data_IF_826462744197
#
_entry.id   IF_826462744197
#
_cell.length_a   1.000
_cell.length_b   1.000
_cell.length_c   1.000
_cell.angle_alpha   90.00
_cell.angle_beta   90.00
_cell.angle_gamma   90.00
#
_symmetry.space_group_name_H-M   'P 1'
#
loop_
_entity.id
_entity.type
_entity.pdbx_description
1 polymer ?
#
# COMPACT_ATOMS: atom_id res chain seq x y z
N UNK A 1 9.40 35.42 14.05
CA UNK A 1 10.09 34.99 12.78
C UNK A 1 8.80 34.79 11.76
N UNK A 2 8.46 35.36 10.76
CA UNK A 2 7.27 34.93 9.98
C UNK A 2 7.60 33.11 9.57
N UNK A 3 6.39 32.84 10.07
CA UNK A 3 6.23 31.54 9.97
C UNK A 3 6.25 30.64 8.67
N UNK A 4 5.35 31.85 7.39
CA UNK A 4 5.65 31.73 6.16
C UNK A 4 6.20 31.93 5.00
N UNK A 5 7.34 31.81 5.22
CA UNK A 5 8.28 32.11 4.31
C UNK A 5 8.65 31.02 3.57
N UNK A 6 8.61 31.21 1.81
CA UNK A 6 8.35 30.08 0.95
C UNK A 6 9.61 30.85 -0.01
N UNK A 7 9.77 29.40 -0.53
CA UNK A 7 10.95 29.42 -1.32
C UNK A 7 9.85 29.11 -2.94
N UNK A 8 9.92 29.47 -4.02
CA UNK A 8 9.25 29.56 -5.08
C UNK A 8 10.16 28.58 -6.46
N UNK A 9 9.90 27.13 -6.72
CA UNK A 9 10.42 26.77 -7.21
C UNK A 9 9.80 25.84 -8.31
N UNK A 10 9.90 26.09 -9.89
CA UNK A 10 9.03 25.50 -10.52
C UNK A 10 7.56 25.90 -10.71
N UNK A 11 7.08 26.70 -10.00
CA UNK A 11 5.33 27.13 -9.90
C UNK A 11 4.61 26.75 -9.10
N UNK A 12 6.00 25.73 -8.09
CA UNK A 12 5.09 25.45 -6.66
C UNK A 12 6.16 26.00 -5.22
N UNK A 13 5.05 26.88 -4.67
CA UNK A 13 5.33 27.99 -3.05
C UNK A 13 6.10 26.37 -1.66
N UNK A 14 7.05 26.20 -1.73
CA UNK A 14 7.54 25.59 -0.81
C UNK A 14 8.03 25.86 0.51
N UNK A 15 7.23 25.45 2.08
CA UNK A 15 7.81 26.42 3.11
C UNK A 15 9.07 26.13 3.40
N UNK A 16 10.03 27.48 3.49
CA UNK A 16 11.64 27.07 3.92
C UNK A 16 11.38 26.37 5.34
N UNK A 17 10.57 26.06 6.29
CA UNK A 17 10.57 24.94 6.77
C UNK A 17 10.85 23.26 6.56
N UNK A 18 10.55 23.13 5.19
CA UNK A 18 10.84 21.74 4.64
C UNK A 18 12.30 21.41 4.42
N UNK A 19 12.54 22.93 4.03
CA UNK A 19 13.77 22.95 3.53
C UNK A 19 14.73 22.99 4.23
N UNK A 20 14.74 23.64 5.02
CA UNK A 20 15.32 24.04 6.27
C UNK A 20 15.71 22.17 7.39
N UNK A 21 14.20 21.68 7.52
CA UNK A 21 14.35 20.33 7.83
C UNK A 21 14.69 19.32 7.18
N UNK A 22 14.63 19.54 5.92
CA UNK A 22 15.70 18.36 4.86
C UNK A 22 17.39 18.66 5.29
N UNK A 23 17.49 20.24 5.59
CA UNK A 23 19.01 20.29 5.37
C UNK A 23 19.45 19.73 6.63
N UNK A 24 18.82 19.75 7.86
CA UNK A 24 19.24 19.23 8.73
C UNK A 24 19.03 17.86 8.96
N UNK A 25 18.45 17.34 8.31
CA UNK A 25 18.23 15.41 8.70
C UNK A 25 17.38 15.51 9.47
N UNK A 26 16.15 16.60 9.63
CA UNK A 26 14.83 16.32 10.74
C UNK A 26 13.67 15.86 9.66
N UNK A 27 13.91 16.13 8.39
CA UNK A 27 12.94 15.90 7.72
C UNK A 27 11.91 14.37 7.36
N UNK A 28 10.49 13.75 7.43
CA UNK A 28 9.92 12.54 7.54
C UNK A 28 8.98 13.12 7.18
N UNK A 29 8.91 12.08 5.81
CA UNK A 29 7.79 12.45 4.92
C UNK A 29 6.53 10.99 5.20
N UNK A 30 5.46 11.28 5.36
CA UNK A 30 4.22 10.56 5.16
C UNK A 30 3.79 10.28 4.45
N UNK A 31 3.57 9.38 3.13
CA UNK A 31 2.96 9.35 1.78
C UNK A 31 1.62 8.35 2.05
N UNK A 32 0.66 8.67 1.42
CA UNK A 32 -0.57 8.12 1.02
C UNK A 32 -0.64 7.49 -0.22
N UNK A 33 -2.12 7.12 -0.10
CA UNK A 33 -2.78 6.45 -1.68
C UNK A 33 -2.12 7.83 -2.60
N UNK A 34 -2.53 9.30 -2.15
CA UNK A 34 -2.15 10.00 -3.21
C UNK A 34 -0.92 10.29 -4.05
N UNK A 35 0.32 9.94 -3.46
CA UNK A 35 1.46 9.82 -4.10
C UNK A 35 1.16 8.74 -5.57
N UNK A 36 0.46 7.97 -5.23
CA UNK A 36 0.22 7.07 -6.31
C UNK A 36 -0.96 7.06 -7.45
N UNK A 37 -1.23 8.36 -6.80
CA UNK A 37 -2.95 8.33 -7.92
C UNK A 37 -2.28 9.89 -8.59
N UNK A 38 -2.57 10.13 -10.00
CA UNK A 38 -3.63 9.22 -10.82
C UNK A 38 -2.70 7.85 -11.12
N UNK A 39 -2.94 6.79 -10.83
CA UNK A 39 -2.44 4.83 -11.35
C UNK A 39 -3.35 4.42 -10.80
N UNK A 40 -2.92 4.10 -9.12
CA UNK A 40 -3.48 2.99 -8.26
C UNK A 40 -4.58 3.60 -7.82
N UNK A 41 -5.93 2.58 -8.24
CA UNK A 41 -6.51 3.30 -6.99
C UNK A 41 -6.62 3.36 -5.45
N UNK A 42 -7.65 4.06 -4.99
CA UNK A 42 -7.41 4.40 -3.63
C UNK A 42 -8.22 2.93 -2.91
N UNK A 43 -7.76 2.47 -1.46
CA UNK A 43 -8.17 1.47 -0.62
C UNK A 43 -9.72 0.66 -1.49
N UNK A 44 -10.48 1.44 -1.18
CA UNK A 44 -12.19 1.46 -1.43
C UNK A 44 -12.48 0.76 -2.70
N UNK A 45 -11.79 1.58 -3.50
CA UNK A 45 -11.66 0.77 -5.00
C UNK A 45 -10.90 -0.18 -5.18
N UNK A 46 -9.85 -0.53 -4.48
CA UNK A 46 -8.96 -1.40 -4.90
C UNK A 46 -9.48 -2.97 -4.09
N UNK A 47 -10.34 -2.50 -3.40
CA UNK A 47 -11.19 -3.72 -2.30
C UNK A 47 -12.11 -3.96 -3.27
N UNK A 48 -13.32 -3.10 -3.75
CA UNK A 48 -14.11 -3.17 -4.51
C UNK A 48 -13.39 -3.91 -6.10
N UNK A 49 -12.64 -4.04 -6.73
CA UNK A 49 -12.06 -4.30 -7.96
C UNK A 49 -11.65 -5.90 -7.72
N UNK A 50 -10.97 -5.91 -6.74
CA UNK A 50 -10.75 -7.39 -5.49
C UNK A 50 -11.91 -8.23 -5.29
N UNK A 51 -12.68 -7.91 -4.85
CA UNK A 51 -14.31 -8.29 -4.78
C UNK A 51 -14.81 -9.12 -5.93
N UNK A 52 -15.15 -8.06 -7.21
CA UNK A 52 -15.78 -8.18 -8.33
C UNK A 52 -14.48 -9.23 -9.07
N UNK A 53 -13.32 -9.41 -8.95
CA UNK A 53 -13.08 -10.60 -9.75
C UNK A 53 -12.73 -11.77 -9.12
N UNK A 54 -13.19 -11.85 -7.77
CA UNK A 54 -13.81 -13.40 -7.51
C UNK A 54 -14.66 -13.42 -8.24
N UNK A 55 -16.34 -13.14 -8.87
CA UNK A 55 -16.97 -13.41 -9.29
C UNK A 55 -17.10 -13.49 -10.97
N UNK A 56 -16.13 -13.26 -11.55
CA UNK A 56 -15.59 -13.21 -12.68
C UNK A 56 -14.74 -14.63 -13.10
N UNK A 57 -13.99 -14.34 -11.90
CA UNK A 57 -13.44 -16.20 -11.97
C UNK A 57 -14.46 -17.27 -11.61
N UNK A 58 -15.15 -17.21 -11.12
CA UNK A 58 -15.89 -18.39 -10.82
C UNK A 58 -17.12 -18.70 -11.94
N UNK A 59 -17.06 -17.93 -12.98
CA UNK A 59 -17.82 -17.68 -14.63
C UNK A 59 -17.08 -18.56 -15.50
N UNK A 60 -15.50 -18.26 -15.23
CA UNK A 60 -14.73 -19.00 -16.37
C UNK A 60 -14.17 -20.34 -15.79
N UNK A 61 -14.98 -20.95 -14.25
CA UNK A 61 -14.98 -22.41 -13.92
C UNK A 61 -15.70 -23.35 -14.27
N UNK A 62 -16.33 -23.03 -15.49
CA UNK A 62 -17.21 -24.20 -15.93
C UNK A 62 -16.40 -25.33 -16.47
N UNK A 63 -14.96 -25.61 -16.28
CA UNK A 63 -13.98 -26.74 -16.87
C UNK A 63 -13.87 -27.36 -15.91
N UNK A 64 -13.94 -27.99 -14.49
CA UNK A 64 -13.54 -28.80 -13.47
C UNK A 64 -14.35 -29.45 -13.00
N UNK A 65 -13.98 -31.00 -13.81
CA UNK A 65 -15.07 -32.37 -13.47
C UNK A 65 -15.71 -32.22 -12.07
N UNK A 66 -17.04 -32.32 -12.10
CA UNK A 66 -17.82 -32.61 -11.22
C UNK A 66 -17.49 -33.00 -9.71
N UNK A 67 -17.76 -32.19 -8.60
CA UNK A 67 -18.16 -32.53 -7.17
C UNK A 67 -19.53 -31.64 -6.64
N UNK A 68 -20.66 -31.91 -6.67
CA UNK A 68 -21.20 -31.31 -5.78
C UNK A 68 -20.61 -30.90 -4.20
N UNK A 69 -20.38 -29.78 -4.28
CA UNK A 69 -19.77 -28.92 -3.47
C UNK A 69 -21.26 -28.23 -2.82
N UNK A 70 -22.01 -28.45 -2.39
CA UNK A 70 -23.20 -27.48 -1.98
C UNK A 70 -22.51 -26.27 -1.28
N UNK A 71 -21.59 -25.64 -2.01
CA UNK A 71 -21.05 -24.29 -1.05
C UNK A 71 -22.32 -22.98 -2.09
N UNK A 72 -22.54 -21.99 -0.87
CA UNK A 72 -23.59 -21.00 -1.94
C UNK A 72 -23.06 -20.36 -3.00
N UNK A 73 -23.24 -19.84 -3.97
CA UNK A 73 -22.94 -18.60 -4.89
C UNK A 73 -22.28 -17.64 -4.52
N UNK A 74 -20.50 -17.48 -4.21
CA UNK A 74 -19.66 -16.65 -4.00
C UNK A 74 -20.31 -15.05 -4.30
N UNK A 75 -21.40 -14.97 -5.16
CA UNK A 75 -22.20 -13.82 -4.99
C UNK A 75 -22.90 -13.66 -3.73
N UNK A 76 -23.78 -14.55 -3.42
CA UNK A 76 -24.56 -14.79 -1.95
C UNK A 76 -23.46 -14.51 -0.73
N UNK A 77 -22.50 -14.92 -1.15
CA UNK A 77 -21.25 -14.45 0.09
C UNK A 77 -20.47 -12.99 -0.03
N UNK A 78 -20.43 -12.51 -1.04
CA UNK A 78 -20.25 -10.88 -1.30
C UNK A 78 -21.67 -9.93 -0.31
N UNK A 79 -22.69 -10.48 -1.21
CA UNK A 79 -23.83 -9.72 -0.91
C UNK A 79 -24.59 -9.91 0.42
N UNK A 80 -23.78 -11.18 1.73
CA UNK A 80 -24.50 -11.45 2.91
C UNK A 80 -23.55 -10.40 3.83
N UNK A 81 -22.82 -9.71 3.23
CA UNK A 81 -22.06 -9.04 4.05
C UNK A 81 -22.11 -7.18 3.49
N UNK A 82 -23.31 -6.56 2.58
CA UNK A 82 -23.27 -5.88 1.87
C UNK A 82 -23.77 -4.95 2.96
N UNK A 83 -24.15 -4.48 3.78
CA UNK A 83 -24.55 -3.86 5.18
C UNK A 83 -23.67 -3.28 5.86
N UNK A 84 -22.41 -4.44 5.73
CA UNK A 84 -20.74 -3.89 6.91
C UNK A 84 -20.67 -2.45 6.17
N UNK A 85 -20.82 -1.58 6.68
CA UNK A 85 -19.54 -0.18 6.58
C UNK A 85 -18.15 0.01 6.30
N UNK A 86 -17.88 -0.58 7.57
CA UNK A 86 -16.30 -1.01 7.52
C UNK A 86 -15.51 -1.54 6.54
N UNK A 87 -15.04 -1.09 5.45
CA UNK A 87 -14.70 -1.79 4.41
C UNK A 87 -13.54 -3.07 5.06
N UNK A 88 -12.11 -2.85 6.08
CA UNK A 88 -11.47 -3.82 6.76
C UNK A 88 -12.31 -4.96 7.60
N UNK A 89 -13.29 -4.52 8.18
CA UNK A 89 -14.27 -5.61 8.66
C UNK A 89 -15.18 -6.61 8.00
N UNK A 90 -15.47 -5.86 6.83
CA UNK A 90 -16.42 -6.56 5.68
C UNK A 90 -15.06 -7.44 4.57
N UNK A 91 -14.16 -7.02 4.49
CA UNK A 91 -13.00 -8.12 4.28
C UNK A 91 -12.32 -9.11 4.97
N UNK A 92 -12.63 -8.64 6.44
CA UNK A 92 -12.54 -9.98 7.03
C UNK A 92 -13.64 -11.19 7.28
N UNK A 93 -14.87 -10.67 6.99
CA UNK A 93 -16.00 -11.19 7.15
C UNK A 93 -15.66 -11.67 5.06
N UNK A 94 -15.53 -11.31 4.57
CA UNK A 94 -15.38 -12.24 2.95
C UNK A 94 -14.14 -13.11 3.42
N UNK A 95 -13.53 -12.77 3.85
CA UNK A 95 -12.18 -13.77 3.81
C UNK A 95 -12.21 -15.24 4.54
N UNK A 96 -12.95 -15.16 5.73
CA UNK A 96 -13.59 -16.05 6.16
C UNK A 96 -14.30 -17.09 5.93
N UNK A 97 -15.40 -16.44 4.90
CA UNK A 97 -16.25 -16.64 4.46
C UNK A 97 -15.79 -17.49 3.04
N UNK A 98 -14.73 -17.37 2.51
CA UNK A 98 -13.91 -17.89 1.21
C UNK A 98 -12.87 -18.88 1.65
N UNK A 99 -11.85 -18.85 2.75
CA UNK A 99 -11.19 -19.10 3.06
C UNK A 99 -10.92 -20.71 2.74
N UNK A 100 -12.18 -20.89 3.00
CA UNK A 100 -12.46 -22.70 2.80
C UNK A 100 -12.50 -23.37 1.66
N UNK A 101 -12.25 -21.94 0.05
CA UNK A 101 -12.30 -22.48 -1.08
C UNK A 101 -10.88 -22.24 -1.79
N UNK A 102 -9.98 -21.89 -0.38
CA UNK A 102 -8.40 -21.50 -1.00
C UNK A 102 -8.26 -20.53 -1.42
N UNK A 103 -9.13 -19.57 -1.35
CA UNK A 103 -9.05 -17.72 -1.57
C UNK A 103 -8.48 -16.97 -0.80
N UNK A 104 -7.28 -16.48 -0.87
CA UNK A 104 -6.48 -15.22 -0.58
C UNK A 104 -7.28 -14.20 -0.98
N UNK A 105 -7.49 -13.19 0.01
CA UNK A 105 -8.29 -11.69 -0.58
C UNK A 105 -6.85 -10.86 -0.45
N UNK A 106 -6.04 -11.09 -0.07
CA UNK A 106 -4.91 -10.18 0.07
C UNK A 106 -4.28 -10.32 -1.12
N UNK A 107 -3.96 -11.84 -1.92
CA UNK A 107 -3.57 -12.33 -3.37
C UNK A 107 -4.45 -11.26 -4.12
N UNK A 108 -5.37 -11.26 -3.81
CA UNK A 108 -6.58 -10.88 -4.97
C UNK A 108 -6.34 -9.63 -4.77
N UNK A 109 -6.17 -8.65 -3.82
CA UNK A 109 -6.11 -7.45 -3.88
C UNK A 109 -4.18 -6.89 -4.55
N UNK A 110 -3.48 -7.60 -4.30
CA UNK A 110 -1.97 -7.92 -5.06
C UNK A 110 -1.88 -7.64 -6.04
N UNK A 111 -2.71 -8.80 -6.55
CA UNK A 111 -2.79 -8.79 -7.92
C UNK A 111 -3.87 -7.97 -9.01
N UNK A 112 -4.34 -6.88 -7.73
CA UNK A 112 -5.30 -5.82 -8.95
C UNK A 112 -4.35 -4.95 -8.60
N UNK A 113 -3.69 -4.95 -7.79
CA UNK A 113 -2.62 -3.57 -7.92
C UNK A 113 -1.42 -3.48 -9.09
N UNK A 114 -0.73 -5.19 -9.04
CA UNK A 114 0.32 -5.13 -9.86
C UNK A 114 -0.09 -5.31 -11.19
N UNK A 115 -1.38 -5.55 -11.66
CA UNK A 115 -1.98 -5.07 -12.98
C UNK A 115 -1.99 -3.60 -13.20
N UNK A 116 -2.48 -2.64 -12.37
CA UNK A 116 -2.00 -1.44 -12.35
C UNK A 116 -1.07 -0.42 -12.58
N UNK A 117 0.11 -1.60 -11.87
CA UNK A 117 1.46 -1.34 -12.06
C UNK A 117 2.45 -1.41 -13.15
N UNK A 118 1.56 -2.40 -13.97
CA UNK A 118 2.12 -3.02 -15.19
C UNK A 118 1.47 -1.96 -16.41
N UNK A 119 0.90 -1.94 -16.12
CA UNK A 119 -0.09 -0.86 -17.58
C UNK A 119 0.04 0.45 -17.47
N UNK A 120 0.27 0.89 -16.12
CA UNK A 120 0.97 2.32 -16.07
C UNK A 120 2.59 2.90 -16.39
N UNK A 121 3.04 3.64 -17.18
CA UNK A 121 4.12 4.13 -17.68
C UNK A 121 4.54 4.70 -16.19
N UNK A 122 5.69 4.82 -15.74
CA UNK A 122 6.67 5.90 -15.22
C UNK A 122 5.95 5.99 -13.64
N UNK A 123 5.12 5.17 -13.06
CA UNK A 123 4.14 5.18 -11.77
C UNK A 123 5.69 5.98 -10.60
N UNK A 124 6.64 5.51 -10.56
CA UNK A 124 7.76 6.06 -9.73
C UNK A 124 8.45 7.71 -10.03
N UNK A 125 7.92 7.97 -10.44
CA UNK A 125 8.42 9.80 -11.00
C UNK A 125 8.18 10.28 -9.52
N UNK A 126 7.03 10.34 -9.20
CA UNK A 126 6.70 11.36 -7.82
C UNK A 126 7.72 11.00 -6.36
N UNK A 127 7.37 9.15 -6.86
CA UNK A 127 8.51 8.87 -5.99
C UNK A 127 9.99 9.20 -5.67
N UNK A 128 10.34 9.02 -6.81
CA UNK A 128 11.83 9.36 -7.01
C UNK A 128 12.04 10.96 -6.68
N UNK A 129 10.90 12.01 -6.87
CA UNK A 129 10.78 13.19 -6.51
C UNK A 129 10.99 13.55 -5.15
N UNK A 130 10.19 12.72 -4.29
CA UNK A 130 10.24 12.51 -3.02
C UNK A 130 11.59 12.24 -2.14
N UNK A 131 11.90 11.31 -2.58
CA UNK A 131 13.37 10.39 -2.70
C UNK A 131 14.38 11.75 -2.41
N UNK A 132 14.33 12.26 -3.31
CA UNK A 132 15.09 13.37 -4.36
C UNK A 132 15.19 14.51 -3.09
N UNK A 133 14.12 14.64 -2.14
CA UNK A 133 13.66 16.19 -2.07
C UNK A 133 14.43 15.89 -0.54
N UNK A 134 14.94 14.78 -0.31
CA UNK A 134 15.87 14.12 1.19
C UNK A 134 17.58 14.94 0.30
N UNK A 135 18.20 15.52 1.56
CA UNK A 135 19.74 16.40 1.37
C UNK A 135 20.66 15.20 1.03
N UNK A 136 21.54 15.79 -0.36
CA UNK A 136 22.21 14.87 -0.89
C UNK A 136 21.93 13.69 -1.48
N UNK A 137 20.65 13.66 -1.30
CA UNK A 137 20.27 11.83 -1.87
C UNK A 137 21.12 10.86 -0.96
N UNK A 138 21.16 11.45 0.21
CA UNK A 138 21.97 10.31 1.47
C UNK A 138 20.94 9.29 2.26
N UNK A 139 20.69 8.34 1.25
CA UNK A 139 20.32 6.87 1.81
C UNK A 139 20.23 6.67 3.46
N UNK A 140 21.22 7.32 4.05
CA UNK A 140 21.09 7.35 5.44
C UNK A 140 20.32 8.51 5.96
N UNK A 141 19.75 9.11 5.55
CA UNK A 141 18.59 10.49 6.11
C UNK A 141 17.51 10.67 5.44
N UNK A 142 17.24 9.55 4.81
CA UNK A 142 16.06 9.19 3.89
C UNK A 142 15.12 8.96 5.33
N UNK A 143 13.84 9.48 5.60
CA UNK A 143 12.76 8.65 5.89
C UNK A 143 11.65 8.72 5.79
N UNK A 144 11.15 7.58 5.10
CA UNK A 144 9.73 7.93 4.43
C UNK A 144 8.64 6.74 5.22
N UNK A 145 7.57 7.30 6.11
CA UNK A 145 6.72 6.36 6.22
C UNK A 145 5.36 6.15 4.68
N UNK A 146 5.11 4.71 4.74
CA UNK A 146 3.53 4.81 3.95
C UNK A 146 2.81 4.17 4.37
N UNK A 147 1.56 4.11 3.84
CA UNK A 147 0.73 3.66 4.05
C UNK A 147 0.03 2.62 2.35
N UNK A 148 0.76 3.11 1.97
CA UNK A 148 0.73 2.67 0.42
C UNK A 148 1.26 1.07 0.36
N UNK A 149 0.33 0.12 -0.30
CA UNK A 149 0.84 -1.67 -0.58
C UNK A 149 1.60 -1.56 -1.92
N UNK A 150 1.49 -0.51 -2.39
CA UNK A 150 2.13 -0.58 -4.01
C UNK A 150 3.66 -0.65 -3.93
N UNK A 151 4.62 -1.27 -4.98
CA UNK A 151 6.14 -0.71 -5.00
C UNK A 151 6.58 0.21 -5.60
N UNK A 152 5.91 1.28 -5.80
CA UNK A 152 6.31 2.23 -6.46
C UNK A 152 7.14 3.16 -5.60
N UNK A 153 7.89 3.17 -4.17
CA UNK A 153 8.86 3.56 -3.61
C UNK A 153 10.20 2.88 -3.95
N UNK A 154 9.77 1.33 -3.46
CA UNK A 154 10.96 0.52 -3.94
C UNK A 154 11.71 0.78 -5.30
N UNK A 155 10.65 0.56 -6.17
CA UNK A 155 11.19 0.99 -7.52
C UNK A 155 12.03 2.46 -7.55
N UNK A 156 11.33 3.03 -7.17
CA UNK A 156 12.65 4.83 -7.00
C UNK A 156 13.43 4.67 -6.38
N UNK A 157 14.03 3.08 -4.83
CA UNK A 157 15.19 3.19 -4.28
C UNK A 157 16.21 2.48 -5.48
N UNK A 158 15.34 1.75 -6.18
CA UNK A 158 16.58 1.26 -7.34
C UNK A 158 17.58 2.12 -7.98
N UNK A 159 16.73 3.49 -7.83
CA UNK A 159 17.97 4.58 -7.99
C UNK A 159 19.53 3.67 -8.02
N UNK A 160 20.69 4.35 -8.87
CA UNK A 160 21.97 3.91 -8.55
C UNK A 160 22.54 4.22 -7.12
N UNK A 161 21.76 5.92 -7.28
CA UNK A 161 22.19 6.65 -5.63
C UNK A 161 21.86 6.03 -4.58
N UNK A 162 20.63 5.79 -4.49
CA UNK A 162 19.86 4.65 -3.34
C UNK A 162 19.96 3.26 -3.54
N UNK A 163 20.98 2.79 -4.03
CA UNK A 163 21.02 1.30 -3.95
C UNK A 163 21.44 0.57 -2.37
N UNK A 164 20.23 0.12 -1.85
CA UNK A 164 20.83 -0.67 -0.78
C UNK A 164 20.10 0.24 0.47
N UNK A 165 19.13 0.99 -0.33
CA UNK A 165 18.05 2.08 0.71
C UNK A 165 17.12 1.16 1.67
N UNK A 166 17.35 1.19 2.98
CA UNK A 166 16.86 0.16 3.70
C UNK A 166 15.26 0.18 3.51
N UNK A 167 14.41 -0.65 4.20
CA UNK A 167 12.97 -0.98 3.92
C UNK A 167 12.18 -1.59 4.41
N UNK A 168 11.80 -1.19 5.78
CA UNK A 168 10.86 -1.94 6.80
C UNK A 168 9.03 -2.51 6.74
N UNK A 169 9.08 -3.53 7.02
CA UNK A 169 7.97 -4.01 6.92
C UNK A 169 7.44 -4.88 7.97
N UNK A 170 6.37 -4.54 8.14
CA UNK A 170 5.57 -5.77 9.42
C UNK A 170 6.14 -7.02 9.41
N UNK A 171 6.27 -7.58 10.53
CA UNK A 171 6.48 -7.17 11.85
C UNK A 171 7.42 -6.51 12.70
N UNK A 172 8.34 -6.58 12.16
CA UNK A 172 9.36 -5.63 12.50
C UNK A 172 9.81 -4.24 12.15
N UNK A 173 9.13 -3.27 12.97
CA UNK A 173 9.14 -2.21 12.71
C UNK A 173 10.51 -1.25 13.61
N UNK A 174 10.97 -0.17 12.62
CA UNK A 174 12.07 0.34 13.48
C UNK A 174 11.18 0.92 14.11
N UNK A 175 12.23 1.92 15.57
CA UNK A 175 11.16 2.93 16.36
C UNK A 175 11.09 4.21 15.49
N UNK A 176 10.28 5.42 15.39
CA UNK A 176 9.60 6.11 15.33
C UNK A 176 10.60 7.01 14.82
N UNK A 177 11.56 7.35 15.89
CA UNK A 177 12.32 8.88 15.99
C UNK A 177 14.10 8.15 15.53
N UNK A 178 14.40 6.86 15.38
CA UNK A 178 15.88 6.45 14.89
C UNK A 178 16.11 5.45 13.36
N UNK A 179 14.78 5.69 12.77
CA UNK A 179 14.86 4.87 11.10
C UNK A 179 15.51 5.87 10.47
N UNK A 180 15.94 4.89 9.39
CA UNK A 180 16.71 5.78 8.16
C UNK A 180 16.23 4.17 6.99
N UNK A 181 15.15 4.62 6.17
CA UNK A 181 14.50 4.01 4.89
C UNK A 181 13.13 4.55 4.55
N UNK A 182 12.42 3.29 4.19
CA UNK A 182 11.32 3.31 4.01
C UNK A 182 10.18 2.45 4.60
N UNK A 183 9.51 2.61 5.71
CA UNK A 183 8.66 1.79 6.17
C UNK A 183 7.08 2.15 5.80
N UNK A 184 6.78 0.50 5.54
CA UNK A 184 5.92 -0.07 5.00
C UNK A 184 4.56 -0.34 6.31
N UNK A 185 3.78 0.68 6.63
CA UNK A 185 3.30 0.34 7.71
C UNK A 185 2.13 -0.76 7.71
N UNK A 186 1.68 -0.56 6.30
CA UNK A 186 0.70 -1.71 6.58
C UNK A 186 0.88 -3.13 4.77
N UNK A 187 2.28 -3.00 5.27
CA UNK A 187 3.05 -3.79 3.95
C UNK A 187 3.11 -3.89 2.90
N UNK A 188 3.27 -4.89 2.00
CA UNK A 188 3.37 -4.66 0.44
C UNK A 188 3.06 -5.66 -0.32
N UNK A 189 2.71 -5.22 -1.76
CA UNK A 189 2.70 -6.52 -2.49
C UNK A 189 3.02 -7.52 -2.94
N UNK A 190 4.54 -7.65 -2.50
CA UNK A 190 5.58 -8.52 -2.71
C UNK A 190 5.58 -9.43 -1.65
N UNK A 191 5.13 -9.18 -0.76
CA UNK A 191 5.02 -9.62 0.75
C UNK A 191 3.52 -9.80 1.21
N UNK A 192 2.52 -10.24 0.83
CA UNK A 192 1.05 -10.69 1.08
C UNK A 192 0.88 -10.88 2.49
N UNK A 193 1.76 -11.55 3.14
CA UNK A 193 1.50 -11.98 4.94
C UNK A 193 2.01 -10.85 5.40
N UNK A 194 2.80 -10.18 5.05
CA UNK A 194 2.64 -8.79 5.79
C UNK A 194 1.48 -7.75 5.53
N UNK A 195 1.08 -7.79 4.74
CA UNK A 195 -0.22 -7.04 4.38
C UNK A 195 -1.25 -6.85 5.53
N UNK A 196 -1.37 -5.22 6.28
CA UNK A 196 -2.83 -5.45 7.11
C UNK A 196 -3.80 -4.88 6.44
N UNK A 197 -5.08 -5.26 5.87
CA UNK A 197 -5.70 -5.08 5.09
C UNK A 197 -6.97 -5.37 5.54
N UNK A 198 -7.30 -6.41 6.72
CA UNK A 198 -8.43 -6.43 7.75
C UNK A 198 -8.83 -6.03 8.96
N UNK A 199 -9.43 -6.05 9.76
CA UNK A 199 -9.43 -5.86 11.26
C UNK A 199 -8.74 -6.89 12.36
N UNK A 200 -8.51 -8.19 12.05
CA UNK A 200 -8.19 -9.36 12.47
C UNK A 200 -6.34 -8.73 11.88
N UNK A 201 -6.02 -8.56 11.02
CA UNK A 201 -4.60 -8.23 10.76
C UNK A 201 -4.02 -6.73 11.20
N UNK A 202 -5.22 -5.81 11.61
CA UNK A 202 -4.92 -5.10 12.16
C UNK A 202 -4.63 -5.01 13.70
N UNK A 203 -5.58 -5.90 14.18
CA UNK A 203 -5.26 -6.45 15.95
C UNK A 203 -4.19 -6.96 16.03
N UNK A 204 -3.85 -7.83 14.96
CA UNK A 204 -2.52 -8.95 15.39
C UNK A 204 -1.33 -7.89 15.26
N UNK A 205 -1.43 -6.79 14.03
CA UNK A 205 -0.05 -6.14 13.86
C UNK A 205 0.28 -5.02 15.02
N UNK A 206 -0.93 -4.99 15.31
CA UNK A 206 -0.66 -2.86 16.31
C UNK A 206 -1.41 -3.35 17.95
N UNK A 207 -2.67 -3.89 18.00
CA UNK A 207 -3.06 -4.66 19.68
C UNK A 207 -2.27 -5.61 20.37
N UNK A 208 -2.18 -6.76 19.30
CA UNK A 208 -1.78 -8.40 20.18
C UNK A 208 -0.15 -8.56 20.32
N UNK A 209 0.81 -7.49 20.84
CA UNK A 209 2.06 -7.13 20.73
C UNK A 209 2.49 -7.89 22.23
#
# INVERSE_FOLDING_TARGET
MNNDSTIHIAGIDIPLKLVDAANKNELVIFAGAGVSSPGIPVFDELVKKALENILNKHDNIASLPEKPCVNPPLENTLNKHADIASLPEKLDRVQNDVQKDDINVKQLVANVISKYQKELKNCSEKHQILLNFFKDKDKDNIRIVTTNYDHNFHKAAQAPKLKGLQQYCQPILPFGDKFKGIVYLHGHINDTDSMIMTQTDFSEAYLNR
#
